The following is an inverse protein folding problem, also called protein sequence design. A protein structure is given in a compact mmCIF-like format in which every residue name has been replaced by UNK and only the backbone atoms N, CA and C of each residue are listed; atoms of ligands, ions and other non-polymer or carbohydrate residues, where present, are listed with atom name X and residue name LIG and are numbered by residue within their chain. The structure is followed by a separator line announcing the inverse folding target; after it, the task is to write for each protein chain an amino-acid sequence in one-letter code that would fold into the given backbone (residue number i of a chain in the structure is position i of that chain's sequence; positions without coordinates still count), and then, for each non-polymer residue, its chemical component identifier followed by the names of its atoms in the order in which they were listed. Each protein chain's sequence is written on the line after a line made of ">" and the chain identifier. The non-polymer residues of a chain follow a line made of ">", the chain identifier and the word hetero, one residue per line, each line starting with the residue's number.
data_IF_970227220612
#
_entry.id   IF_970227220612
#
_cell.length_a   1.000
_cell.length_b   1.000
_cell.length_c   1.000
_cell.angle_alpha   90.00
_cell.angle_beta   90.00
_cell.angle_gamma   90.00
#
_symmetry.space_group_name_H-M   'P 1'
#
loop_
_entity.id
_entity.type
_entity.pdbx_description
1 polymer ?
#
# COMPACT_ATOMS: atom_id res chain seq x y z
N UNK A 1 -18.57 14.78 -7.66
CA UNK A 1 -17.25 13.98 -8.41
C UNK A 1 -17.49 12.51 -8.83
N UNK A 2 -17.32 11.67 -10.33
CA UNK A 2 -18.11 11.44 -10.68
C UNK A 2 -16.78 9.59 -10.30
N UNK A 3 -16.93 8.49 -10.86
CA UNK A 3 -16.18 7.37 -10.99
C UNK A 3 -14.69 7.80 -11.34
N UNK A 4 -14.53 8.37 -12.97
CA UNK A 4 -13.48 8.75 -13.19
C UNK A 4 -12.62 9.47 -12.73
N UNK A 5 -12.89 10.60 -12.04
CA UNK A 5 -12.25 11.24 -10.68
C UNK A 5 -11.79 10.65 -9.70
N UNK A 6 -12.54 9.74 -9.10
CA UNK A 6 -12.24 8.54 -8.16
C UNK A 6 -11.10 7.43 -8.56
N UNK A 7 -10.95 7.12 -10.20
CA UNK A 7 -10.09 6.41 -10.17
C UNK A 7 -8.97 7.33 -10.89
N UNK A 8 -8.91 8.20 -11.81
CA UNK A 8 -7.92 9.31 -11.68
C UNK A 8 -7.21 9.62 -10.32
N UNK A 9 -7.74 10.09 -9.17
CA UNK A 9 -7.15 10.62 -7.69
C UNK A 9 -6.07 9.59 -6.94
N UNK A 10 -6.97 8.26 -7.09
CA UNK A 10 -6.45 6.95 -6.64
C UNK A 10 -5.48 6.64 -7.52
N UNK A 11 -5.20 6.73 -8.41
CA UNK A 11 -3.91 6.38 -9.36
C UNK A 11 -2.68 7.06 -9.35
N UNK A 12 -2.66 8.78 -9.34
CA UNK A 12 -2.02 9.54 -8.66
C UNK A 12 -1.57 9.32 -8.07
N UNK A 13 -2.24 8.87 -6.72
CA UNK A 13 -1.60 8.68 -5.22
C UNK A 13 -0.91 7.11 -5.27
N UNK A 14 -1.55 6.33 -6.33
CA UNK A 14 -0.40 5.05 -6.26
C UNK A 14 0.66 5.36 -7.14
N UNK A 15 0.61 6.35 -7.91
CA UNK A 15 2.53 6.33 -8.91
C UNK A 15 3.28 6.95 -7.56
N UNK A 16 2.28 7.99 -6.76
CA UNK A 16 3.08 8.49 -5.54
C UNK A 16 3.98 8.03 -4.58
N UNK A 17 3.19 6.67 -4.27
CA UNK A 17 3.22 5.71 -3.26
C UNK A 17 4.32 4.57 -3.74
N UNK A 18 4.25 4.83 -5.05
CA UNK A 18 5.35 3.28 -5.71
C UNK A 18 4.61 1.83 -5.26
N UNK A 19 3.20 2.50 -5.42
CA UNK A 19 2.35 1.01 -4.81
C UNK A 19 3.49 -0.10 -5.94
N UNK A 20 3.09 -0.08 -7.06
CA UNK A 20 3.59 -1.38 -8.10
C UNK A 20 5.26 -1.54 -7.32
N UNK A 21 6.19 -0.90 -7.26
CA UNK A 21 7.37 -1.13 -6.28
C UNK A 21 7.16 -1.43 -5.32
N UNK A 22 6.59 -1.37 -4.29
CA UNK A 22 6.04 -2.34 -3.25
C UNK A 22 5.23 -3.22 -3.40
N UNK A 23 4.32 -3.89 -4.35
CA UNK A 23 4.04 -5.16 -5.14
C UNK A 23 5.64 -5.39 -5.15
N UNK A 24 6.03 -5.74 -6.13
CA UNK A 24 7.39 -6.42 -6.30
C UNK A 24 8.34 -6.67 -4.83
N UNK A 25 8.27 -5.76 -3.94
CA UNK A 25 9.20 -5.92 -2.69
C UNK A 25 8.57 -6.94 -2.09
N UNK A 26 6.95 -6.61 -1.59
CA UNK A 26 6.68 -8.17 -0.98
C UNK A 26 6.62 -9.36 -1.46
N UNK A 27 6.48 -9.58 -2.90
CA UNK A 27 6.47 -10.86 -3.81
C UNK A 27 7.92 -11.14 -3.44
N UNK A 28 9.40 -10.29 -3.52
CA UNK A 28 10.45 -10.73 -3.08
C UNK A 28 11.03 -10.98 -1.63
N UNK A 29 10.30 -10.61 -0.93
CA UNK A 29 10.54 -10.72 0.67
C UNK A 29 9.81 -11.94 1.14
N UNK A 30 8.66 -12.69 0.43
CA UNK A 30 8.20 -13.64 0.20
C UNK A 30 8.53 -14.68 0.18
N UNK A 31 9.17 -14.60 -1.50
CA UNK A 31 9.88 -15.49 -1.98
C UNK A 31 11.26 -15.95 -1.03
N UNK A 32 11.84 -14.84 -0.76
CA UNK A 32 13.15 -15.13 -0.08
C UNK A 32 12.66 -15.72 1.82
N UNK A 33 11.38 -15.69 2.37
CA UNK A 33 10.92 -15.85 3.82
C UNK A 33 10.85 -17.23 3.44
N UNK A 34 10.55 -18.32 2.13
CA UNK A 34 9.87 -19.34 2.01
C UNK A 34 11.62 -20.54 1.98
N UNK A 35 12.02 -19.49 2.43
CA UNK A 35 13.93 -20.68 2.14
C UNK A 35 14.26 -20.92 3.31
N UNK A 36 14.54 -21.76 3.86
CA UNK A 36 14.73 -22.02 4.93
C UNK A 36 16.19 -21.27 5.63
N UNK A 37 16.80 -20.94 4.65
CA UNK A 37 18.18 -20.13 5.22
C UNK A 37 17.53 -18.55 5.60
N UNK A 38 16.78 -18.00 5.35
CA UNK A 38 16.24 -16.91 5.61
C UNK A 38 16.43 -16.47 6.90
N UNK A 39 15.51 -17.44 7.73
CA UNK A 39 15.58 -17.97 9.00
C UNK A 39 16.52 -18.19 9.72
N UNK A 40 17.97 -18.33 9.28
CA UNK A 40 19.31 -18.23 10.40
C UNK A 40 19.68 -16.75 10.99
N UNK A 41 19.46 -15.73 10.25
CA UNK A 41 19.45 -14.33 10.69
C UNK A 41 18.38 -13.85 11.33
N UNK A 42 17.99 -13.94 12.46
CA UNK A 42 16.97 -13.69 13.48
C UNK A 42 16.56 -12.03 13.40
N UNK A 43 17.46 -11.11 13.59
CA UNK A 43 17.72 -9.96 13.40
C UNK A 43 17.38 -9.55 11.68
N UNK A 44 17.98 -9.96 10.47
CA UNK A 44 17.98 -9.47 9.40
C UNK A 44 16.43 -9.84 8.94
N UNK A 45 15.74 -11.09 9.55
CA UNK A 45 14.20 -11.95 9.21
C UNK A 45 13.26 -10.94 9.67
N UNK A 46 13.59 -10.33 10.84
CA UNK A 46 12.77 -10.16 11.65
C UNK A 46 12.88 -8.40 11.23
N UNK A 47 13.31 -7.86 10.36
CA UNK A 47 13.43 -6.74 10.17
C UNK A 47 12.38 -6.57 8.73
N UNK A 48 13.08 -7.41 7.69
CA UNK A 48 12.60 -7.73 6.19
C UNK A 48 10.70 -7.90 6.74
N UNK A 49 10.64 -8.98 7.46
CA UNK A 49 8.98 -9.12 8.21
C UNK A 49 8.23 -8.12 8.56
N UNK A 50 8.98 -7.07 9.47
CA UNK A 50 8.13 -5.61 9.74
C UNK A 50 8.16 -4.66 8.34
N UNK A 51 8.95 -4.77 7.56
CA UNK A 51 9.04 -3.94 6.32
C UNK A 51 7.83 -5.02 5.76
N UNK A 52 7.54 -6.21 5.24
CA UNK A 52 6.95 -7.02 4.65
C UNK A 52 5.11 -6.07 5.15
N UNK A 53 4.95 -6.54 6.08
CA UNK A 53 4.01 -6.18 6.57
C UNK A 53 3.52 -4.45 6.64
N UNK A 54 4.65 -4.06 6.75
CA UNK A 54 4.38 -1.91 6.60
C UNK A 54 3.75 -1.73 5.11
N UNK A 55 4.76 -2.51 3.88
CA UNK A 55 4.46 -2.64 2.77
C UNK A 55 2.74 -3.20 2.24
N UNK A 56 2.81 -4.43 2.96
CA UNK A 56 1.44 -4.92 2.73
C UNK A 56 0.32 -4.15 2.92
N UNK A 57 -0.06 -3.86 4.65
CA UNK A 57 -0.77 -2.97 4.78
C UNK A 57 -0.75 -1.25 3.29
N UNK A 58 0.40 -0.66 3.29
CA UNK A 58 -0.21 0.70 1.96
C UNK A 58 -0.59 -0.18 1.08
N UNK A 59 -0.33 -1.54 0.28
CA UNK A 59 -1.04 -1.92 -0.97
C UNK A 59 -2.02 -2.24 -0.55
N UNK A 60 -2.67 -3.07 0.58
CA UNK A 60 -3.61 -3.54 0.42
C UNK A 60 -4.90 -2.25 0.70
N UNK A 61 -4.38 -0.97 1.30
CA UNK A 61 -5.26 0.33 1.55
C UNK A 61 -5.73 0.82 0.17
N UNK A 62 -4.77 1.08 -1.02
CA UNK A 62 -4.82 1.31 -2.32
C UNK A 62 -5.89 -0.02 -2.98
N UNK A 63 -5.64 -0.66 -3.13
CA UNK A 63 -6.32 -1.91 -3.72
C UNK A 63 -7.52 -2.24 -3.02
N UNK A 64 -8.28 -2.01 -1.37
CA UNK A 64 -9.46 -1.86 -1.05
C UNK A 64 -9.84 -0.39 -1.42
N UNK A 65 -9.45 0.49 -1.37
CA UNK A 65 -9.92 1.60 -2.24
C UNK A 65 -10.81 1.39 -3.68
N UNK A 66 -9.47 0.97 -4.66
CA UNK A 66 -10.41 0.41 -6.04
C UNK A 66 -11.11 -0.54 -6.26
N UNK A 67 -11.57 -1.31 -5.18
CA UNK A 67 -12.38 -2.19 -4.65
C UNK A 67 -13.80 -1.45 -4.33
N UNK A 68 -13.84 -0.47 -3.71
CA UNK A 68 -14.68 0.25 -3.17
C UNK A 68 -15.37 0.94 -4.92
N UNK A 69 -14.42 1.42 -5.23
CA UNK A 69 -14.55 1.93 -6.58
C UNK A 69 -15.44 1.52 -7.70
N UNK A 70 -14.83 -0.14 -8.08
CA UNK A 70 -15.48 -0.62 -8.64
C UNK A 70 -16.74 -1.53 -8.13
N UNK A 71 -16.95 -1.32 -6.88
CA UNK A 71 -18.50 -2.48 -6.60
C UNK A 71 -19.36 -0.93 -6.71
N UNK A 72 -19.18 0.07 -7.06
CA UNK A 72 -19.64 1.26 -6.40
C UNK A 72 -20.31 1.84 -5.61
N UNK A 73 -19.32 1.59 -4.45
CA UNK A 73 -19.35 2.16 -3.18
C UNK A 73 -18.22 3.31 -3.02
N UNK A 74 -19.20 4.72 -3.83
CA UNK A 74 -18.08 5.38 -3.61
C UNK A 74 -18.68 6.33 -2.61
N UNK A 75 -19.48 6.48 -1.34
CA UNK A 75 -19.25 7.06 -0.91
C UNK A 75 -18.62 6.84 0.66
N UNK A 76 -18.29 5.50 0.74
CA UNK A 76 -16.97 4.95 1.20
C UNK A 76 -15.40 4.77 0.30
N UNK A 77 -15.19 4.71 -0.95
CA UNK A 77 -14.25 5.11 -1.67
C UNK A 77 -13.93 6.58 -1.44
N UNK A 78 -14.45 7.55 -1.35
CA UNK A 78 -14.33 8.88 -1.06
C UNK A 78 -13.36 8.88 0.10
N UNK A 79 -14.38 8.81 1.25
CA UNK A 79 -13.79 8.75 2.45
C UNK A 79 -12.30 8.08 2.53
N UNK A 80 -12.14 7.15 2.21
CA UNK A 80 -10.49 6.15 2.67
C UNK A 80 -10.13 6.81 1.87
N UNK A 81 -10.25 7.28 0.75
CA UNK A 81 -9.13 8.10 -0.35
C UNK A 81 -8.63 9.49 0.53
N UNK A 82 -9.95 10.32 1.09
CA UNK A 82 -9.79 11.27 1.77
C UNK A 82 -8.59 11.11 2.86
N UNK A 83 -8.58 10.48 3.75
CA UNK A 83 -8.04 9.59 4.55
C UNK A 83 -6.76 9.66 4.33
N UNK A 84 -6.39 8.77 3.06
CA UNK A 84 -5.18 8.22 2.75
C UNK A 84 -4.24 9.85 2.34
N UNK A 85 -4.75 10.76 1.52
CA UNK A 85 -4.35 12.17 1.13
C UNK A 85 -4.01 12.88 2.90
N UNK A 86 -4.81 12.81 3.87
CA UNK A 86 -5.02 13.56 4.82
C UNK A 86 -3.04 12.80 5.51
N UNK A 87 -3.04 11.40 5.93
CA UNK A 87 -2.27 10.52 6.07
C UNK A 87 -0.82 10.76 5.24
N UNK A 88 -1.30 11.45 4.05
CA UNK A 88 0.06 11.13 3.07
C UNK A 88 0.90 12.83 3.42
N UNK A 89 0.23 13.41 3.12
CA UNK A 89 -0.17 15.23 3.69
C UNK A 89 0.71 15.41 4.96
N UNK A 90 0.66 14.83 6.20
CA UNK A 90 1.34 14.46 7.22
C UNK A 90 2.60 13.74 7.47
N UNK A 91 2.89 12.92 6.58
CA UNK A 91 3.78 11.91 6.70
C UNK A 91 5.44 12.36 5.89
N UNK A 92 5.09 13.60 5.56
CA UNK A 92 5.92 14.33 4.76
C UNK A 92 7.48 14.64 5.63
N UNK A 93 8.78 14.89 4.98
CA UNK A 93 9.47 15.27 6.19
C UNK A 93 9.19 17.05 6.21
N UNK A 94 8.31 17.29 6.01
CA UNK A 94 7.59 18.79 6.86
C UNK A 94 6.53 18.77 8.09
N UNK A 95 6.71 18.22 9.33
CA UNK A 95 5.94 18.76 10.60
C UNK A 95 7.63 18.44 11.68
#
# INVERSE_FOLDING_TARGET
>A
MSMQDLIKRLEDISQKMRIQDKKKKIAEIEKESAEPFFWKNREESSAKMKELTFLSKQVKQVDGIRELINNGNYKEAIGELERLEFDLYFSGPHD
#
